data_IF_564023159346
#
_entry.id   IF_564023159346
#
_cell.length_a   1.000
_cell.length_b   1.000
_cell.length_c   1.000
_cell.angle_alpha   90.00
_cell.angle_beta   90.00
_cell.angle_gamma   90.00
#
_symmetry.space_group_name_H-M   'P 1'
#
loop_
_entity.id
_entity.type
_entity.pdbx_description
1 polymer ?
#
# COMPACT_ATOMS: atom_id res chain seq x y z
N UNK A 1 -1.12 27.43 3.07
CA UNK A 1 0.45 27.94 2.93
C UNK A 1 1.63 27.31 3.39
N UNK A 2 1.92 26.34 3.45
CA UNK A 2 2.94 25.87 4.16
C UNK A 2 3.85 26.44 4.51
N UNK A 3 3.84 27.26 6.26
CA UNK A 3 5.14 27.92 6.64
C UNK A 3 6.30 26.93 6.32
N UNK A 4 7.45 27.95 5.77
CA UNK A 4 8.93 26.94 5.68
C UNK A 4 9.29 26.26 6.75
N UNK A 5 9.50 25.18 7.01
CA UNK A 5 9.91 24.30 7.69
C UNK A 5 11.04 25.24 9.04
N UNK A 6 11.92 26.36 8.20
CA UNK A 6 12.93 26.71 8.91
C UNK A 6 11.98 27.82 9.78
N UNK A 7 11.08 29.00 9.00
CA UNK A 7 10.38 29.48 9.64
C UNK A 7 9.72 29.09 11.45
N UNK A 8 9.42 27.89 11.24
CA UNK A 8 8.46 27.27 12.17
C UNK A 8 9.74 27.16 13.15
N UNK A 9 10.68 26.16 12.97
CA UNK A 9 11.93 26.25 13.67
C UNK A 9 12.10 27.57 14.36
N UNK A 10 12.93 27.98 13.59
CA UNK A 10 12.92 29.61 14.21
C UNK A 10 12.02 30.95 15.34
N UNK A 11 10.58 29.84 14.59
CA UNK A 11 9.75 30.14 15.92
C UNK A 11 9.94 29.80 16.89
N UNK A 12 10.57 28.55 17.61
CA UNK A 12 10.39 27.86 18.21
C UNK A 12 9.40 26.59 18.37
N UNK A 13 8.72 26.93 16.81
CA UNK A 13 7.56 25.62 16.74
C UNK A 13 8.39 24.49 17.35
N UNK A 14 8.24 23.37 18.21
CA UNK A 14 8.67 22.00 18.30
C UNK A 14 8.16 21.16 16.77
N UNK A 15 9.11 20.84 16.16
CA UNK A 15 8.62 19.80 14.86
C UNK A 15 9.19 18.96 14.83
N UNK A 16 8.02 17.81 15.59
CA UNK A 16 8.24 16.03 15.15
C UNK A 16 8.24 16.11 13.87
N UNK A 17 8.93 15.12 13.83
CA UNK A 17 9.59 14.47 12.44
C UNK A 17 7.76 13.50 12.03
N UNK A 18 7.90 14.11 10.90
CA UNK A 18 6.37 13.50 10.08
C UNK A 18 6.68 11.29 10.35
N UNK A 19 6.03 10.74 11.23
CA UNK A 19 6.36 9.72 11.11
C UNK A 19 5.74 8.66 9.65
N UNK A 20 5.90 8.08 9.12
CA UNK A 20 4.87 7.20 8.04
C UNK A 20 3.70 6.51 8.90
N UNK A 21 2.44 6.87 8.32
CA UNK A 21 1.31 5.63 8.56
C UNK A 21 0.36 5.54 8.01
N UNK A 22 0.08 4.56 7.55
CA UNK A 22 -0.79 4.42 6.39
C UNK A 22 -2.61 4.22 7.23
N UNK A 23 -2.47 4.30 8.48
CA UNK A 23 -3.70 4.31 9.20
C UNK A 23 -4.26 5.77 9.70
N UNK A 24 -3.17 7.46 9.34
CA UNK A 24 -3.95 8.15 9.41
C UNK A 24 -4.73 8.57 8.38
N UNK A 25 -5.95 9.28 9.84
CA UNK A 25 -7.16 9.62 8.45
C UNK A 25 -6.84 10.91 7.99
N UNK A 26 -7.80 11.06 7.07
CA UNK A 26 -7.50 12.41 5.91
C UNK A 26 -8.18 13.72 7.46
N UNK A 27 -7.39 14.42 7.50
CA UNK A 27 -7.58 15.51 8.60
C UNK A 27 -8.91 16.90 7.93
N UNK A 28 -9.17 16.81 7.03
CA UNK A 28 -10.41 17.63 6.29
C UNK A 28 -11.61 16.92 6.17
N UNK A 29 -11.45 15.31 6.21
CA UNK A 29 -12.68 14.69 5.97
C UNK A 29 -13.95 14.28 7.09
N UNK A 30 -15.54 14.28 6.46
CA UNK A 30 -16.21 14.32 7.48
C UNK A 30 -16.51 12.66 7.81
N UNK A 31 -16.17 12.33 8.45
CA UNK A 31 -16.68 10.75 8.32
C UNK A 31 -18.16 10.27 8.88
N UNK A 32 -19.04 11.25 9.14
CA UNK A 32 -19.85 11.17 8.93
C UNK A 32 -20.72 11.35 7.84
N UNK A 33 -20.17 12.12 6.88
CA UNK A 33 -20.84 12.39 5.35
C UNK A 33 -20.92 11.02 4.74
N UNK A 34 -21.90 10.97 4.15
CA UNK A 34 -21.97 10.49 2.85
C UNK A 34 -20.35 10.16 1.60
N UNK A 35 -20.55 8.94 1.76
CA UNK A 35 -18.98 8.75 0.70
C UNK A 35 -19.04 7.34 0.55
N UNK A 36 -17.69 7.17 -0.83
CA UNK A 36 -17.41 5.92 -0.70
C UNK A 36 -15.79 5.29 -0.31
N UNK A 37 -15.31 4.29 0.32
CA UNK A 37 -14.25 3.94 1.00
C UNK A 37 -13.61 2.79 1.29
N UNK A 38 -11.80 2.79 0.63
CA UNK A 38 -11.73 1.42 0.50
C UNK A 38 -11.01 1.23 1.70
N UNK A 39 -11.38 0.04 2.68
CA UNK A 39 -10.75 -0.09 4.05
C UNK A 39 -9.89 -1.50 4.07
N UNK A 40 -8.86 -1.20 4.84
CA UNK A 40 -7.85 -1.94 5.01
C UNK A 40 -7.48 -2.48 6.28
N UNK A 41 -8.09 -3.90 7.32
CA UNK A 41 -7.81 -4.04 8.33
C UNK A 41 -6.77 -5.12 8.14
N UNK A 42 -5.81 -5.19 9.21
CA UNK A 42 -4.79 -5.99 9.52
C UNK A 42 -5.25 -6.84 10.63
N UNK A 43 -4.63 -8.29 10.44
CA UNK A 43 -4.35 -9.41 11.80
C UNK A 43 -3.69 -8.56 12.30
N UNK A 44 -3.64 -8.53 13.69
CA UNK A 44 -2.59 -8.43 14.56
C UNK A 44 -1.72 -9.65 14.31
N UNK A 45 -0.22 -9.01 14.22
CA UNK A 45 0.98 -9.56 14.19
C UNK A 45 1.43 -10.13 12.51
N UNK A 46 0.43 -9.49 11.56
CA UNK A 46 0.60 -10.43 9.95
C UNK A 46 0.11 -11.81 9.97
N UNK A 47 -0.86 -12.23 11.33
CA UNK A 47 -0.52 -13.66 11.48
C UNK A 47 -2.00 -14.13 10.49
N UNK A 48 -1.46 -14.97 9.26
CA UNK A 48 -2.31 -15.73 8.31
C UNK A 48 -3.37 -16.40 8.71
N UNK A 49 -4.38 -15.63 9.46
CA UNK A 49 -5.76 -16.35 10.01
C UNK A 49 -6.70 -16.54 9.56
N UNK A 50 -6.85 -15.82 8.33
CA UNK A 50 -7.59 -15.93 7.24
C UNK A 50 -8.37 -16.58 6.23
N UNK A 51 -7.27 -17.09 6.06
CA UNK A 51 -7.13 -17.90 5.11
C UNK A 51 -5.55 -18.30 4.27
N UNK A 52 -5.18 -19.62 3.31
CA UNK A 52 -4.33 -19.23 2.47
C UNK A 52 -4.11 -19.28 0.91
N UNK A 53 -3.50 -18.96 0.49
CA UNK A 53 -3.12 -18.50 -0.66
C UNK A 53 -3.06 -19.90 -1.32
N UNK A 54 -3.43 -20.44 -2.91
CA UNK A 54 -3.35 -20.99 -4.03
C UNK A 54 -3.28 -21.06 -4.87
N UNK A 55 -3.06 -21.93 -5.72
CA UNK A 55 -2.67 -21.53 -7.24
C UNK A 55 -1.41 -20.85 -7.59
N UNK A 56 -1.29 -20.45 -8.91
CA UNK A 56 -0.05 -20.13 -9.69
C UNK A 56 -0.36 -18.44 -9.74
N UNK A 57 0.48 -17.45 -9.61
CA UNK A 57 0.54 -16.16 -10.15
C UNK A 57 0.42 -15.42 -11.49
N UNK A 58 1.07 -16.69 -12.07
CA UNK A 58 1.16 -16.63 -13.76
C UNK A 58 0.23 -17.07 -14.36
N UNK A 59 -0.82 -18.01 -13.97
CA UNK A 59 -1.35 -18.77 -14.18
C UNK A 59 -2.61 -18.26 -14.85
N UNK A 60 -3.32 -18.49 -16.46
CA UNK A 60 -4.22 -17.51 -16.90
C UNK A 60 -5.64 -17.72 -16.04
N UNK A 61 -6.65 -16.50 -15.91
CA UNK A 61 -7.16 -16.32 -15.08
C UNK A 61 -8.62 -16.98 -15.81
N UNK A 62 -9.22 -17.66 -14.54
CA UNK A 62 -10.00 -18.81 -15.22
C UNK A 62 -9.36 -20.50 -14.72
N UNK A 63 -8.88 -20.35 -14.83
CA UNK A 63 -8.00 -21.81 -14.82
C UNK A 63 -8.19 -22.71 -13.66
N UNK A 64 -7.91 -23.79 -13.32
CA UNK A 64 -8.26 -24.26 -11.70
C UNK A 64 -6.59 -23.81 -11.06
N UNK A 65 -5.78 -24.05 -11.81
CA UNK A 65 -4.68 -23.11 -11.18
C UNK A 65 -4.37 -21.68 -10.73
N UNK A 66 -5.74 -20.59 -10.75
CA UNK A 66 -5.58 -19.46 -10.54
C UNK A 66 -5.64 -19.20 -9.27
N UNK A 67 -4.50 -18.18 -8.77
CA UNK A 67 -3.87 -17.70 -7.81
C UNK A 67 -5.40 -17.50 -6.73
N UNK A 68 -5.26 -17.93 -6.09
CA UNK A 68 -7.24 -17.43 -4.92
C UNK A 68 -6.45 -17.78 -3.52
N UNK A 69 -7.62 -17.22 -2.93
CA UNK A 69 -7.40 -16.96 -1.08
C UNK A 69 -8.24 -18.18 -0.67
N UNK A 70 -7.66 -19.84 -0.08
CA UNK A 70 -8.96 -20.81 0.07
C UNK A 70 -8.90 -20.38 1.64
N UNK A 71 -10.40 -19.65 2.05
CA UNK A 71 -10.84 -19.24 3.07
C UNK A 71 -10.64 -20.65 4.22
N UNK A 72 -9.87 -19.65 5.76
CA UNK A 72 -10.19 -20.52 6.95
C UNK A 72 -11.93 -20.62 7.42
N UNK A 73 -11.88 -21.31 8.35
CA UNK A 73 -13.00 -21.58 8.85
C UNK A 73 -13.65 -20.03 9.23
N UNK A 74 -12.83 -19.08 10.10
CA UNK A 74 -13.07 -18.04 10.55
C UNK A 74 -12.83 -16.72 9.26
N UNK A 75 -12.05 -16.54 8.02
CA UNK A 75 -12.61 -16.02 6.83
C UNK A 75 -13.66 -16.28 6.33
N UNK A 76 -13.90 -17.47 6.55
CA UNK A 76 -15.57 -18.33 5.72
C UNK A 76 -16.79 -17.70 6.81
N UNK A 77 -16.54 -17.25 8.21
CA UNK A 77 -17.68 -16.56 8.89
C UNK A 77 -17.29 -15.29 8.54
N UNK A 78 -16.63 -14.94 8.60
CA UNK A 78 -16.50 -12.97 8.11
C UNK A 78 -17.15 -13.04 7.10
N UNK A 79 -16.53 -13.95 5.96
CA UNK A 79 -17.24 -13.53 4.79
C UNK A 79 -19.03 -13.54 5.06
N UNK A 80 -19.48 -14.55 5.27
CA UNK A 80 -20.77 -15.46 5.39
C UNK A 80 -22.01 -14.86 6.39
N UNK A 81 -21.22 -14.29 7.46
CA UNK A 81 -21.79 -13.66 8.98
C UNK A 81 -21.56 -12.02 9.12
N UNK A 82 -20.34 -12.34 9.22
CA UNK A 82 -20.04 -10.84 10.28
C UNK A 82 -19.80 -9.91 9.19
N UNK A 83 -19.67 -9.59 7.89
CA UNK A 83 -19.82 -8.49 6.98
C UNK A 83 -21.29 -8.22 6.70
N UNK A 84 -22.31 -8.88 6.96
CA UNK A 84 -23.96 -9.23 6.66
C UNK A 84 -24.12 -7.94 7.65
N UNK A 85 -23.81 -8.26 9.18
CA UNK A 85 -24.09 -7.51 10.32
C UNK A 85 -24.10 -5.95 9.88
N UNK A 86 -22.73 -5.56 9.21
CA UNK A 86 -22.65 -3.65 8.96
C UNK A 86 -24.01 -3.61 8.75
N UNK A 87 -24.66 -4.24 7.33
CA UNK A 87 -26.18 -3.53 7.06
C UNK A 87 -26.92 -3.82 7.56
N UNK A 88 -27.08 -4.41 8.44
CA UNK A 88 -28.01 -4.88 9.24
C UNK A 88 -28.42 -3.85 10.54
N UNK A 89 -26.83 -3.88 11.23
CA UNK A 89 -26.77 -2.37 11.97
C UNK A 89 -26.85 -1.09 11.50
N UNK A 90 -26.38 -0.45 10.55
CA UNK A 90 -26.41 0.33 10.02
C UNK A 90 -26.86 0.29 8.42
N UNK A 91 -28.06 0.34 7.86
CA UNK A 91 -28.90 0.70 6.78
C UNK A 91 -28.39 1.29 6.00
N UNK A 92 -27.58 2.23 6.12
CA UNK A 92 -27.12 3.36 5.14
C UNK A 92 -25.88 2.81 4.70
N UNK A 93 -25.13 1.69 5.45
CA UNK A 93 -23.97 0.63 4.80
C UNK A 93 -23.99 0.16 4.38
N UNK A 94 -23.44 -0.05 3.06
CA UNK A 94 -23.19 -1.05 1.82
C UNK A 94 -21.92 -1.75 2.34
N UNK A 95 -21.31 -3.08 1.82
CA UNK A 95 -20.33 -3.42 1.67
C UNK A 95 -20.50 -3.59 0.09
N UNK A 96 -19.53 -2.88 -1.03
CA UNK A 96 -19.55 -2.96 -2.21
C UNK A 96 -18.60 -4.47 -2.58
N UNK A 97 -17.64 -4.54 -2.04
CA UNK A 97 -16.70 -5.70 -2.02
C UNK A 97 -15.81 -5.56 -1.12
N UNK A 98 -15.60 -7.29 -1.11
CA UNK A 98 -14.82 -8.07 -0.08
C UNK A 98 -13.65 -8.88 -0.76
N UNK A 99 -12.48 -8.13 -0.42
CA UNK A 99 -10.94 -9.30 -0.90
C UNK A 99 -10.94 -9.52 1.11
N UNK A 100 -10.66 -10.84 1.35
CA UNK A 100 -9.94 -11.81 2.84
C UNK A 100 -8.57 -11.79 1.91
N UNK A 101 -7.41 -11.53 2.28
CA UNK A 101 -6.27 -11.70 2.40
C UNK A 101 -5.34 -12.58 3.41
N UNK A 102 -4.71 -13.49 3.47
CA UNK A 102 -4.35 -14.51 4.61
C UNK A 102 -4.79 -13.87 5.79
N UNK A 103 -3.44 -12.52 6.24
CA UNK A 103 -3.29 -11.92 7.19
C UNK A 103 -4.05 -10.33 7.07
N UNK A 104 -5.02 -10.09 5.78
CA UNK A 104 -5.97 -8.80 6.12
C UNK A 104 -6.97 -8.66 5.30
N UNK A 105 -7.96 -7.50 5.25
CA UNK A 105 -9.27 -7.56 4.62
C UNK A 105 -9.09 -6.48 4.05
N UNK A 106 -9.26 -6.57 3.23
CA UNK A 106 -9.88 -4.92 1.81
C UNK A 106 -11.14 -5.01 1.66
N UNK A 107 -11.99 -3.61 1.71
CA UNK A 107 -13.64 -3.85 1.57
C UNK A 107 -13.61 -2.57 0.95
N UNK A 108 -14.47 -2.05 0.08
CA UNK A 108 -15.11 -1.60 -0.62
C UNK A 108 -16.61 -0.71 0.41
N UNK A 109 -16.66 -0.11 0.83
CA UNK A 109 -17.67 0.21 1.37
C UNK A 109 -18.45 1.67 1.28
N UNK A 110 -19.79 2.25 1.01
CA UNK A 110 -20.68 2.70 0.43
C UNK A 110 -21.45 2.70 1.83
N UNK A 111 -21.31 4.23 1.98
CA UNK A 111 -22.25 5.25 2.87
C UNK A 111 -23.48 6.10 2.15
N UNK A 112 -24.51 5.80 2.22
CA UNK A 112 -25.54 6.24 1.37
C UNK A 112 -25.54 7.37 1.48
N UNK A 113 -26.28 7.76 2.97
CA UNK A 113 -26.62 8.84 3.98
C UNK A 113 -25.89 9.38 5.00
N UNK A 114 -26.19 10.45 5.15
CA UNK A 114 -25.05 11.01 6.31
C UNK A 114 -25.59 10.05 7.88
N UNK A 115 -24.55 9.81 7.97
CA UNK A 115 -24.52 8.92 9.48
C UNK A 115 -25.57 9.94 10.63
N UNK A 116 -25.79 8.86 11.62
CA UNK A 116 -26.38 9.61 12.83
C UNK A 116 -25.42 9.99 13.47
N UNK A 117 -25.77 11.31 14.53
CA UNK A 117 -24.74 11.15 15.44
C UNK A 117 -24.21 10.34 16.38
N UNK A 118 -22.60 10.47 17.00
CA UNK A 118 -21.77 9.67 17.17
C UNK A 118 -21.71 7.79 16.52
N UNK A 119 -21.84 8.02 15.28
CA UNK A 119 -22.26 6.63 14.21
C UNK A 119 -21.37 7.00 13.21
N UNK A 120 -20.40 7.65 13.53
CA UNK A 120 -19.25 7.65 12.12
C UNK A 120 -18.77 6.49 11.25
N UNK A 121 -18.19 6.81 10.47
CA UNK A 121 -17.60 5.27 10.07
C UNK A 121 -16.52 4.70 10.40
N UNK A 122 -15.63 5.01 11.53
CA UNK A 122 -15.09 4.89 12.58
C UNK A 122 -15.75 3.55 13.83
N UNK A 123 -16.53 4.04 13.92
CA UNK A 123 -17.53 3.42 14.68
C UNK A 123 -18.39 1.73 13.87
N UNK A 124 -18.64 1.86 12.84
CA UNK A 124 -19.28 0.88 12.17
C UNK A 124 -17.92 -0.19 12.09
N UNK A 125 -16.75 0.38 11.54
CA UNK A 125 -15.49 -0.76 11.40
C UNK A 125 -14.97 -0.67 13.14
N UNK A 126 -15.49 -0.24 14.56
CA UNK A 126 -14.97 -0.96 15.18
C UNK A 126 -16.32 -2.01 16.05
N UNK A 127 -17.36 -1.91 15.21
CA UNK A 127 -18.43 -2.91 15.18
C UNK A 127 -17.72 -4.37 14.75
N UNK A 128 -17.61 -4.44 13.07
CA UNK A 128 -17.51 -5.30 12.78
C UNK A 128 -15.99 -6.09 13.07
N UNK A 129 -14.64 -4.96 13.80
CA UNK A 129 -13.43 -5.66 14.25
C UNK A 129 -14.10 -6.56 15.57
N UNK A 130 -15.01 -5.93 16.24
CA UNK A 130 -15.49 -6.77 17.42
C UNK A 130 -16.39 -7.76 17.28
N UNK A 131 -17.13 -7.80 15.80
CA UNK A 131 -17.94 -9.18 15.65
C UNK A 131 -16.59 -10.25 15.15
N UNK A 132 -15.69 -9.77 14.56
CA UNK A 132 -14.84 -10.59 13.82
C UNK A 132 -13.69 -11.40 14.62
N UNK A 133 -13.35 -10.58 16.28
CA UNK A 133 -12.87 -11.19 17.04
C UNK A 133 -13.47 -11.91 18.16
N UNK A 134 -14.82 -11.63 18.40
CA UNK A 134 -15.94 -12.93 18.88
C UNK A 134 -15.60 -14.03 17.72
N UNK A 135 -15.74 -14.18 17.04
CA UNK A 135 -16.21 -15.41 15.76
C UNK A 135 -14.98 -16.17 16.07
N UNK A 136 -13.52 -15.74 16.30
CA UNK A 136 -12.17 -16.09 16.26
C UNK A 136 -12.08 -16.93 17.44
N UNK A 137 -12.60 -15.73 18.28
CA UNK A 137 -12.80 -16.61 20.51
C UNK A 137 -13.64 -17.91 19.59
N UNK A 138 -14.64 -17.74 19.27
CA UNK A 138 -15.27 -18.97 19.22
C UNK A 138 -15.27 -20.54 18.42
N UNK A 139 -13.82 -19.99 17.51
CA UNK A 139 -13.41 -21.22 17.03
C UNK A 139 -12.20 -21.90 17.64
N UNK A 140 -11.66 -20.62 18.04
CA UNK A 140 -10.00 -20.86 19.01
C UNK A 140 -10.40 -21.82 20.27
N UNK A 141 -11.57 -21.64 20.74
CA UNK A 141 -11.78 -21.63 22.14
C UNK A 141 -13.51 -22.43 22.29
N UNK A 142 -13.72 -23.40 21.68
CA UNK A 142 -15.15 -23.97 21.52
C UNK A 142 -15.38 -24.05 23.21
N UNK A 143 -14.80 -24.47 24.17
CA UNK A 143 -14.99 -24.52 25.52
C UNK A 143 -15.04 -24.21 26.62
N UNK A 144 -15.12 -22.59 26.11
CA UNK A 144 -15.57 -21.47 26.46
C UNK A 144 -17.04 -21.40 26.52
N UNK A 145 -18.33 -22.15 26.23
CA UNK A 145 -19.57 -21.88 26.43
C UNK A 145 -19.95 -22.22 28.00
N UNK A 146 -19.55 -21.89 28.57
CA UNK A 146 -19.87 -21.97 29.96
C UNK A 146 -21.35 -20.85 30.41
N UNK A 147 -22.61 -21.10 29.88
CA UNK A 147 -23.77 -20.26 30.75
C UNK A 147 -23.46 -19.42 30.55
N UNK A 148 -23.83 -18.49 29.78
CA UNK A 148 -24.11 -16.63 29.96
C UNK A 148 -25.84 -16.57 30.15
N UNK A 149 -26.28 -17.59 30.78
CA UNK A 149 -27.69 -17.35 30.90
C UNK A 149 -28.26 -16.34 31.59
N UNK A 150 -29.12 -15.30 31.10
CA UNK A 150 -30.30 -13.86 30.60
C UNK A 150 -29.48 -12.82 31.73
N UNK A 151 -28.40 -13.35 32.77
CA UNK A 151 -28.03 -11.75 33.39
C UNK A 151 -27.36 -11.07 32.77
N UNK A 152 -26.22 -10.98 31.21
CA UNK A 152 -25.90 -9.87 30.84
C UNK A 152 -27.02 -9.33 30.52
N UNK A 153 -28.34 -9.71 29.83
CA UNK A 153 -29.22 -9.13 29.15
C UNK A 153 -29.93 -7.94 30.01
N UNK A 154 -29.31 -7.93 31.19
CA UNK A 154 -30.46 -6.96 32.09
C UNK A 154 -29.54 -6.11 32.57
N UNK A 155 -28.07 -5.73 32.11
CA UNK A 155 -27.14 -4.38 32.39
C UNK A 155 -26.88 -3.64 31.40
N UNK A 156 -27.84 -3.40 30.11
CA UNK A 156 -27.57 -2.76 29.09
C UNK A 156 -28.65 -1.89 29.11
N UNK A 157 -29.69 -1.84 30.03
CA UNK A 157 -30.47 -0.62 30.29
C UNK A 157 -30.05 -0.03 31.24
N UNK A 158 -29.50 1.67 31.36
CA UNK A 158 -29.27 2.81 32.58
C UNK A 158 -27.68 2.71 32.23
N UNK A 159 -27.24 3.64 31.32
CA UNK A 159 -26.03 4.40 31.65
C UNK A 159 -25.90 5.35 30.38
N UNK A 160 -26.86 5.98 29.99
CA UNK A 160 -26.66 7.68 29.46
C UNK A 160 -25.48 8.36 30.41
N UNK A 161 -25.10 9.06 29.91
CA UNK A 161 -24.01 10.09 30.43
C UNK A 161 -22.98 10.33 30.57
N UNK A 162 -21.70 10.29 30.02
CA UNK A 162 -20.84 11.03 29.87
C UNK A 162 -19.36 10.95 31.07
N UNK A 163 -18.15 11.36 30.64
CA UNK A 163 -17.29 11.88 31.56
C UNK A 163 -16.32 10.90 31.86
N UNK A 164 -14.70 11.00 30.98
CA UNK A 164 -13.80 11.11 31.10
C UNK A 164 -13.08 11.48 31.91
N UNK A 165 -11.39 12.19 32.53
CA UNK A 165 -10.86 11.01 32.60
C UNK A 165 -10.44 10.57 34.13
N UNK A 166 -9.38 9.83 34.67
CA UNK A 166 -7.95 9.66 34.99
C UNK A 166 -7.01 8.41 34.99
N UNK A 167 -6.18 8.81 35.07
CA UNK A 167 -4.64 8.16 35.19
C UNK A 167 -4.26 7.02 36.59
N UNK A 168 -3.76 6.48 36.47
CA UNK A 168 -2.79 5.65 37.58
C UNK A 168 -3.02 4.36 38.05
N UNK A 169 -2.07 3.91 38.20
CA UNK A 169 -1.82 1.89 38.25
C UNK A 169 -1.59 1.61 39.37
N UNK A 170 -2.14 0.16 39.72
CA UNK A 170 -1.74 -1.12 40.16
C UNK A 170 -2.70 -2.14 40.81
N UNK A 171 -2.90 -3.44 40.51
CA UNK A 171 -3.81 -3.67 39.99
C UNK A 171 -4.01 -5.25 39.62
N UNK A 172 -2.75 -5.68 40.09
CA UNK A 172 -2.45 -7.46 39.31
C UNK A 172 -3.39 -8.25 39.49
N UNK A 173 -4.57 -8.27 38.23
CA UNK A 173 -5.37 -9.62 37.89
C UNK A 173 -5.34 -9.77 36.52
N UNK A 174 -4.16 -10.70 36.50
CA UNK A 174 -4.00 -11.55 35.53
C UNK A 174 -4.76 -12.14 34.90
N UNK A 175 -6.27 -12.11 35.39
CA UNK A 175 -7.18 -12.17 33.56
C UNK A 175 -6.14 -12.43 32.37
N UNK A 176 -6.22 -13.35 31.87
CA UNK A 176 -5.36 -13.79 30.39
C UNK A 176 -6.74 -12.70 29.77
N UNK A 177 -5.99 -11.45 28.96
CA UNK A 177 -6.63 -11.02 28.05
C UNK A 177 -6.79 -11.29 26.58
N UNK A 178 -8.10 -11.84 26.69
CA UNK A 178 -8.20 -12.63 25.23
C UNK A 178 -7.34 -11.64 24.28
N UNK A 179 -6.77 -12.77 23.26
CA UNK A 179 -6.32 -11.73 22.27
C UNK A 179 -7.37 -10.79 21.47
N UNK A 180 -6.72 -9.78 20.72
CA UNK A 180 -7.41 -8.78 20.20
C UNK A 180 -7.29 -9.82 18.35
N UNK A 181 -8.30 -9.62 17.59
CA UNK A 181 -7.50 -10.25 16.02
C UNK A 181 -7.02 -9.47 15.04
N UNK A 182 -7.55 -8.15 15.49
CA UNK A 182 -6.85 -6.97 14.19
C UNK A 182 -6.13 -6.11 14.56
N UNK A 183 -5.01 -5.58 14.02
CA UNK A 183 -4.14 -4.25 14.63
C UNK A 183 -5.17 -3.11 15.44
N UNK A 184 -4.76 -2.28 16.38
CA UNK A 184 -5.27 -0.82 16.21
C UNK A 184 -5.52 -0.13 15.28
N UNK A 185 -6.62 0.34 15.29
CA UNK A 185 -6.89 1.26 13.67
C UNK A 185 -7.44 0.42 12.70
N UNK A 186 -7.08 1.21 11.43
CA UNK A 186 -7.43 0.87 9.70
C UNK A 186 -7.01 1.52 8.99
N UNK A 187 -6.67 1.29 7.92
CA UNK A 187 -6.27 1.96 6.48
C UNK A 187 -7.57 2.53 5.88
N UNK A 188 -7.60 3.38 5.49
CA UNK A 188 -8.62 3.93 4.39
C UNK A 188 -8.24 4.46 3.55
N UNK A 189 -9.29 4.56 2.12
CA UNK A 189 -8.87 5.49 1.30
C UNK A 189 -10.46 6.67 0.81
N UNK A 190 -10.34 7.52 0.24
CA UNK A 190 -11.59 7.98 0.27
C UNK A 190 -11.35 7.88 -1.39
N UNK A 191 -12.74 7.55 -2.23
CA UNK A 191 -13.13 7.50 -3.15
C UNK A 191 -13.53 9.39 -3.83
N UNK A 192 -12.63 10.15 -4.71
CA UNK A 192 -12.40 11.26 -5.13
C UNK A 192 -12.56 11.66 -6.67
N UNK A 193 -12.31 10.74 -7.23
CA UNK A 193 -12.52 10.90 -8.49
C UNK A 193 -12.81 9.74 -9.51
N UNK A 194 -13.99 9.45 -10.50
CA UNK A 194 -14.18 9.04 -11.96
C UNK A 194 -12.91 7.89 -12.09
N UNK A 195 -14.04 7.23 -12.25
CA UNK A 195 -12.92 5.42 -12.41
C UNK A 195 -12.38 4.94 -11.52
N UNK A 196 -11.95 5.14 -10.26
CA UNK A 196 -11.55 4.99 -9.01
C UNK A 196 -11.96 3.60 -8.58
N UNK A 197 -13.23 3.69 -8.17
CA UNK A 197 -13.88 2.87 -8.00
C UNK A 197 -13.56 1.37 -9.08
N UNK A 198 -13.64 1.06 -10.29
CA UNK A 198 -13.32 0.23 -11.32
C UNK A 198 -11.96 -0.33 -10.85
N UNK A 199 -10.87 1.02 -10.78
CA UNK A 199 -9.45 0.71 -10.23
C UNK A 199 -10.02 -0.20 -8.99
N UNK A 200 -10.20 0.28 -8.04
CA UNK A 200 -10.71 -0.68 -6.77
C UNK A 200 -10.96 -1.94 -6.58
N UNK A 201 -11.74 -1.81 -7.62
CA UNK A 201 -12.55 -3.29 -7.85
C UNK A 201 -11.61 -4.17 -8.23
N UNK A 202 -10.96 -3.86 -9.54
CA UNK A 202 -9.81 -4.82 -10.02
C UNK A 202 -8.79 -4.61 -9.45
N UNK A 203 -8.32 -3.67 -9.05
CA UNK A 203 -7.37 -4.20 -7.72
C UNK A 203 -7.44 -4.92 -6.72
N UNK A 204 -8.81 -5.26 -6.33
CA UNK A 204 -9.23 -6.42 -4.83
C UNK A 204 -9.31 -7.36 -5.67
N UNK A 205 -9.38 -7.74 -6.56
CA UNK A 205 -9.52 -8.86 -7.43
C UNK A 205 -8.23 -9.61 -7.83
N UNK A 206 -7.50 -8.97 -8.14
CA UNK A 206 -6.15 -8.75 -8.68
C UNK A 206 -5.10 -9.50 -7.11
N UNK A 207 -5.77 -9.11 -5.94
CA UNK A 207 -4.56 -9.25 -4.98
C UNK A 207 -4.11 -10.45 -4.84
N UNK A 208 -5.07 -11.63 -5.09
CA UNK A 208 -4.35 -13.00 -4.78
C UNK A 208 -3.42 -13.69 -5.69
N UNK A 209 -3.40 -13.06 -6.92
CA UNK A 209 -2.67 -13.47 -8.08
C UNK A 209 -1.49 -12.24 -7.70
N UNK A 210 -1.00 -10.87 -7.49
CA UNK A 210 -0.13 -10.20 -6.50
C UNK A 210 0.60 -11.28 -5.72
N UNK A 211 -0.39 -11.60 -4.68
CA UNK A 211 0.34 -12.55 -3.82
C UNK A 211 1.16 -13.46 -4.12
N UNK A 212 1.19 -13.88 -5.18
CA UNK A 212 1.44 -15.23 -5.38
C UNK A 212 2.75 -15.38 -6.11
N UNK A 213 2.47 -14.05 -6.92
CA UNK A 213 3.98 -13.76 -7.91
C UNK A 213 4.59 -13.20 -6.89
N UNK A 214 4.37 -12.08 -5.97
CA UNK A 214 5.45 -12.12 -4.83
C UNK A 214 6.02 -12.73 -4.08
N UNK A 215 5.54 -14.35 -4.10
CA UNK A 215 6.09 -15.39 -2.86
C UNK A 215 7.21 -16.05 -4.19
N UNK A 216 6.29 -15.97 -5.25
CA UNK A 216 7.14 -16.81 -6.51
C UNK A 216 8.43 -16.29 -6.91
N UNK A 217 8.24 -14.77 -7.36
CA UNK A 217 9.89 -14.12 -7.50
C UNK A 217 9.98 -13.30 -6.06
N UNK A 218 10.44 -13.51 -4.91
CA UNK A 218 10.38 -12.49 -3.79
C UNK A 218 11.44 -11.38 -4.13
N UNK A 219 12.94 -11.87 -4.88
CA UNK A 219 13.96 -11.23 -5.36
C UNK A 219 13.15 -9.78 -5.80
N UNK A 220 12.41 -9.67 -6.94
CA UNK A 220 11.61 -8.17 -7.35
C UNK A 220 11.24 -7.43 -6.93
N UNK A 221 10.61 -7.80 -5.50
CA UNK A 221 9.90 -7.22 -4.63
C UNK A 221 10.27 -6.86 -3.04
N UNK A 222 11.59 -7.57 -3.66
CA UNK A 222 12.62 -7.05 -1.85
C UNK A 222 13.07 -5.84 -2.51
N UNK A 223 13.44 -4.70 -0.85
CA UNK A 223 14.38 -3.64 -1.39
C UNK A 223 15.77 -4.26 -0.97
N UNK A 224 16.51 -4.04 -1.34
CA UNK A 224 17.83 -4.44 -0.71
C UNK A 224 18.41 -2.85 -0.24
N UNK A 225 18.93 -2.59 0.97
CA UNK A 225 19.10 -1.46 1.67
C UNK A 225 20.31 -0.69 0.94
N UNK A 226 21.14 -1.55 1.33
CA UNK A 226 23.09 -1.25 0.64
C UNK A 226 23.09 -1.81 -0.50
N UNK A 227 23.71 -1.34 -1.64
CA UNK A 227 23.97 -2.31 -2.77
C UNK A 227 24.87 -0.97 -3.37
N UNK A 228 26.12 -1.44 -3.89
CA UNK A 228 27.18 -0.56 -4.16
C UNK A 228 26.94 -0.39 -5.70
N UNK A 229 27.60 0.76 -6.35
CA UNK A 229 27.12 1.49 -7.87
C UNK A 229 28.82 1.68 -8.01
N UNK A 230 29.66 1.43 -8.12
CA UNK A 230 30.84 2.37 -7.96
C UNK A 230 30.76 2.65 -6.66
N UNK A 231 31.07 4.23 -6.64
CA UNK A 231 31.09 5.14 -5.07
C UNK A 231 29.93 5.09 -4.60
N UNK A 232 28.70 4.57 -5.39
CA UNK A 232 27.34 5.33 -4.49
C UNK A 232 26.77 3.65 -3.70
N UNK A 233 26.49 4.04 -2.42
CA UNK A 233 25.46 3.27 -1.66
C UNK A 233 24.46 3.63 -2.27
N UNK A 234 23.19 2.47 -2.75
CA UNK A 234 21.97 2.49 -2.97
C UNK A 234 21.00 2.22 -2.43
N UNK A 235 19.80 2.32 -2.15
CA UNK A 235 18.79 1.26 -2.04
C UNK A 235 18.43 0.91 -3.53
N UNK A 236 18.41 -0.32 -3.81
CA UNK A 236 17.71 -0.78 -5.06
C UNK A 236 16.49 -2.05 -4.85
N UNK A 237 15.38 -2.03 -5.89
CA UNK A 237 14.19 -2.98 -5.65
C UNK A 237 13.49 -3.20 -7.06
N UNK A 238 13.69 -4.81 -7.64
CA UNK A 238 13.31 -5.26 -8.71
C UNK A 238 14.27 -6.16 -9.37
N UNK A 239 14.27 -6.40 -10.88
CA UNK A 239 15.45 -7.05 -11.47
C UNK A 239 16.78 -6.73 -11.82
N UNK A 240 17.84 -6.95 -10.59
CA UNK A 240 18.76 -6.73 -10.70
C UNK A 240 19.97 -6.71 -11.88
N UNK A 241 19.17 -8.01 -12.33
CA UNK A 241 20.24 -8.38 -13.44
C UNK A 241 20.50 -6.76 -14.62
N UNK A 242 19.58 -6.07 -14.75
CA UNK A 242 19.22 -5.31 -15.92
C UNK A 242 21.00 -4.47 -15.81
N UNK A 243 21.45 -4.38 -14.68
CA UNK A 243 22.88 -3.94 -15.04
C UNK A 243 23.63 -4.81 -15.03
N UNK A 244 23.64 -5.70 -15.60
CA UNK A 244 24.81 -6.74 -16.51
C UNK A 244 24.62 -6.59 -17.86
N UNK A 245 23.78 -6.01 -17.97
CA UNK A 245 23.07 -5.98 -19.43
C UNK A 245 24.03 -5.08 -20.24
N UNK A 246 24.71 -6.03 -21.30
CA UNK A 246 25.97 -5.11 -22.23
C UNK A 246 25.04 -3.79 -23.06
N UNK A 247 23.96 -3.75 -23.70
CA UNK A 247 23.48 -2.36 -24.05
C UNK A 247 22.75 -1.69 -23.35
N UNK A 248 23.69 -1.10 -23.25
CA UNK A 248 22.57 0.56 -22.01
C UNK A 248 22.73 1.57 -22.70
N UNK A 249 21.84 2.65 -22.17
CA UNK A 249 22.05 3.70 -22.60
C UNK A 249 21.18 4.46 -21.54
N UNK A 250 21.96 5.97 -21.58
CA UNK A 250 20.90 7.10 -20.29
C UNK A 250 20.22 7.99 -21.27
N UNK A 251 19.18 8.14 -20.83
CA UNK A 251 17.90 9.06 -21.26
C UNK A 251 18.34 10.21 -20.21
N UNK A 252 18.83 11.22 -20.70
CA UNK A 252 19.28 12.25 -20.43
C UNK A 252 18.95 13.53 -21.17
N UNK A 253 17.94 14.61 -20.96
CA UNK A 253 17.66 15.38 -21.87
C UNK A 253 18.55 16.92 -21.10
N UNK A 254 19.33 17.35 -21.92
CA UNK A 254 19.88 18.57 -21.68
C UNK A 254 19.16 19.86 -22.18
N UNK A 255 18.99 20.79 -21.32
CA UNK A 255 17.84 22.31 -21.65
C UNK A 255 18.59 22.72 -22.93
N UNK A 256 19.86 22.79 -23.38
CA UNK A 256 20.12 22.87 -24.77
C UNK A 256 19.71 22.74 -25.94
N UNK A 257 19.38 20.97 -26.01
CA UNK A 257 19.22 20.62 -27.20
C UNK A 257 17.94 20.95 -27.71
N UNK A 258 17.99 21.58 -28.95
CA UNK A 258 16.99 21.63 -30.00
C UNK A 258 15.38 20.58 -30.04
N UNK A 259 14.27 20.99 -30.54
CA UNK A 259 13.28 19.82 -31.03
C UNK A 259 14.09 18.80 -31.77
N UNK A 260 14.98 18.94 -32.88
CA UNK A 260 15.63 17.89 -33.88
C UNK A 260 16.52 17.47 -33.18
N UNK A 261 17.44 17.45 -32.38
CA UNK A 261 18.28 16.86 -31.60
C UNK A 261 17.51 15.86 -30.35
N UNK A 262 16.47 16.45 -29.88
CA UNK A 262 15.53 15.79 -29.01
C UNK A 262 15.06 14.08 -29.61
N UNK A 263 14.74 14.61 -31.01
CA UNK A 263 13.86 13.54 -31.17
C UNK A 263 14.72 12.85 -32.09
N UNK A 264 15.76 13.35 -33.03
CA UNK A 264 17.44 12.01 -33.04
C UNK A 264 17.69 10.91 -32.50
N UNK A 265 17.52 11.48 -30.52
CA UNK A 265 18.37 10.75 -29.57
C UNK A 265 16.92 10.29 -29.03
N UNK A 266 15.98 10.69 -28.98
CA UNK A 266 14.70 10.03 -28.83
C UNK A 266 14.53 8.48 -29.61
N UNK A 267 14.85 8.65 -30.93
CA UNK A 267 14.39 7.51 -32.10
C UNK A 267 16.16 6.58 -31.88
N UNK A 268 16.89 6.57 -31.13
CA UNK A 268 18.26 6.28 -30.94
C UNK A 268 17.88 5.20 -29.76
N UNK A 269 16.74 6.34 -28.60
CA UNK A 269 17.22 5.78 -27.08
C UNK A 269 15.82 4.20 -27.34
N UNK A 270 14.87 4.68 -28.19
CA UNK A 270 13.88 3.39 -28.49
C UNK A 270 14.11 2.27 -29.55
N UNK A 271 15.09 2.98 -30.32
CA UNK A 271 15.68 1.69 -31.06
C UNK A 271 16.27 0.67 -30.61
N UNK A 272 17.38 1.28 -29.23
CA UNK A 272 18.13 0.56 -28.60
C UNK A 272 16.94 -0.29 -27.56
N UNK A 273 16.26 0.37 -27.08
CA UNK A 273 14.69 -0.34 -26.02
C UNK A 273 14.43 -1.54 -26.98
N UNK A 274 14.20 -1.69 -28.65
CA UNK A 274 13.28 -2.38 -29.20
C UNK A 274 14.13 -3.63 -29.07
N UNK A 275 16.11 -3.18 -29.47
CA UNK A 275 17.04 -4.54 -29.48
C UNK A 275 17.15 -5.09 -28.45
N UNK A 276 16.16 -4.64 -27.36
CA UNK A 276 16.79 -5.44 -25.69
C UNK A 276 17.77 -4.73 -24.93
N UNK A 277 18.31 -3.65 -25.25
CA UNK A 277 19.29 -2.37 -24.46
C UNK A 277 18.03 -1.96 -23.05
N UNK A 278 18.68 -1.46 -21.85
CA UNK A 278 18.33 -1.46 -20.96
C UNK A 278 18.61 0.42 -21.38
N UNK A 279 17.45 0.87 -20.89
CA UNK A 279 16.94 2.56 -20.98
C UNK A 279 17.08 2.74 -19.33
N UNK A 280 18.07 4.01 -19.35
CA UNK A 280 18.27 4.53 -17.83
C UNK A 280 17.59 5.76 -17.20
N UNK A 281 17.10 5.96 -16.81
CA UNK A 281 16.95 7.62 -16.83
C UNK A 281 16.10 7.83 -15.10
N UNK A 282 16.51 9.17 -14.25
CA UNK A 282 15.25 9.76 -13.39
C UNK A 282 14.64 10.23 -13.66
N UNK A 283 14.17 10.11 -14.63
CA UNK A 283 12.94 10.87 -15.35
C UNK A 283 12.19 12.44 -14.77
N UNK A 284 13.46 13.15 -15.22
CA UNK A 284 13.18 14.79 -14.56
C UNK A 284 12.45 15.59 -15.26
N UNK A 285 12.91 15.95 -16.63
CA UNK A 285 12.59 17.00 -17.59
C UNK A 285 11.10 16.07 -17.89
N UNK A 286 10.22 16.87 -18.90
CA UNK A 286 9.24 16.74 -19.30
C UNK A 286 9.53 15.38 -20.73
N UNK A 287 10.48 15.56 -21.18
CA UNK A 287 11.38 14.97 -22.18
C UNK A 287 11.67 13.56 -21.91
N UNK A 288 12.15 13.62 -20.77
CA UNK A 288 12.99 12.33 -20.04
C UNK A 288 11.79 11.56 -20.00
N UNK A 289 10.74 11.82 -19.28
CA UNK A 289 9.36 11.49 -19.02
C UNK A 289 8.47 10.63 -20.10
N UNK A 290 8.47 11.45 -20.92
CA UNK A 290 8.32 11.14 -22.76
C UNK A 290 8.55 9.43 -23.22
N UNK A 291 9.89 10.09 -22.68
CA UNK A 291 10.53 8.33 -23.76
C UNK A 291 10.73 7.58 -22.11
N UNK A 292 10.58 7.75 -21.35
CA UNK A 292 10.71 6.61 -20.19
C UNK A 292 9.04 6.22 -20.26
N UNK A 293 8.33 7.22 -20.65
CA UNK A 293 6.63 6.32 -20.79
C UNK A 293 6.29 5.44 -21.88
N UNK A 294 6.88 5.77 -22.93
CA UNK A 294 6.60 5.03 -24.24
C UNK A 294 7.45 4.06 -24.25
N UNK A 295 8.76 4.37 -24.01
CA UNK A 295 9.59 2.74 -23.37
C UNK A 295 8.94 1.52 -22.32
N UNK A 296 8.20 2.41 -21.25
CA UNK A 296 7.36 1.17 -20.65
C UNK A 296 6.17 0.67 -21.26
N UNK A 297 5.68 1.59 -21.89
CA UNK A 297 4.26 1.19 -22.50
C UNK A 297 4.59 0.22 -23.59
N UNK A 298 5.59 0.18 -23.86
CA UNK A 298 6.41 -1.39 -25.30
C UNK A 298 6.89 -2.01 -24.03
N UNK A 299 6.98 -1.95 -23.31
CA UNK A 299 7.50 -2.89 -22.10
C UNK A 299 9.29 -3.01 -22.54
N UNK A 300 10.06 -1.87 -22.79
CA UNK A 300 11.35 -2.14 -22.48
C UNK A 300 12.10 -2.21 -21.70
N UNK A 301 13.31 -2.88 -21.18
CA UNK A 301 13.93 -2.80 -19.61
C UNK A 301 14.69 -1.26 -19.51
N UNK A 302 13.93 -0.89 -17.83
CA UNK A 302 13.90 0.20 -17.80
C UNK A 302 15.01 -0.33 -16.65
N UNK A 303 15.89 0.75 -16.01
CA UNK A 303 16.64 1.42 -15.24
C UNK A 303 16.23 2.86 -14.49
N UNK A 304 14.92 2.95 -13.41
CA UNK A 304 14.36 4.07 -13.21
C UNK A 304 15.02 3.97 -11.83
N UNK A 305 16.35 5.77 -11.93
CA UNK A 305 16.36 6.38 -10.74
C UNK A 305 15.47 7.05 -10.10
N UNK A 306 15.33 7.12 -8.59
CA UNK A 306 14.96 7.67 -7.65
C UNK A 306 15.09 9.10 -6.80
N UNK A 307 14.60 9.90 -6.30
CA UNK A 307 14.99 11.13 -5.75
C UNK A 307 15.04 11.00 -4.44
N UNK A 308 14.10 9.55 -3.72
CA UNK A 308 13.93 9.28 -2.59
C UNK A 308 13.77 8.33 -2.07
N UNK A 309 14.34 7.36 -1.24
CA UNK A 309 14.63 6.02 -0.96
C UNK A 309 13.37 5.31 -0.52
N UNK A 310 13.13 4.16 -0.33
CA UNK A 310 12.09 3.10 -0.32
C UNK A 310 11.75 3.09 1.48
N UNK A 311 10.68 3.47 1.29
CA UNK A 311 10.04 3.47 3.01
C UNK A 311 10.24 1.90 3.43
N UNK A 312 10.21 1.65 4.65
CA UNK A 312 9.95 0.29 5.10
C UNK A 312 8.60 -0.77 4.19
N UNK A 313 8.38 -2.12 4.02
CA UNK A 313 7.49 -2.78 3.42
C UNK A 313 7.07 -2.09 1.88
N UNK A 314 8.04 -1.51 1.52
CA UNK A 314 7.80 -0.81 0.04
C UNK A 314 7.69 -1.86 -1.13
N UNK A 315 6.97 -1.45 -2.09
CA UNK A 315 6.57 -3.15 -2.87
C UNK A 315 5.83 -1.77 -4.45
N UNK A 316 6.43 -2.25 -5.78
CA UNK A 316 6.19 -1.31 -7.11
C UNK A 316 4.63 -1.98 -6.58
N UNK A 317 4.10 -0.80 -7.02
CA UNK A 317 2.82 -0.71 -7.73
C UNK A 317 1.75 -0.16 -8.99
N UNK A 318 0.66 -0.44 -9.45
CA UNK A 318 0.63 -0.77 -10.72
C UNK A 318 1.50 -0.80 -11.92
N UNK A 319 1.74 -0.14 -13.15
CA UNK A 319 2.39 -0.55 -14.04
C UNK A 319 4.07 -0.95 -13.90
N UNK A 320 4.35 -0.53 -12.27
CA UNK A 320 5.86 -0.80 -11.98
C UNK A 320 5.48 -2.36 -11.74
N UNK A 321 4.64 -2.54 -10.86
CA UNK A 321 4.62 -4.08 -10.41
C UNK A 321 4.67 -4.85 -11.31
N UNK A 322 3.54 -4.92 -12.25
CA UNK A 322 3.80 -5.53 -13.74
C UNK A 322 5.45 -5.50 -14.49
N UNK A 323 5.91 -3.99 -14.13
CA UNK A 323 6.91 -4.46 -15.11
C UNK A 323 8.13 -5.37 -14.33
N UNK A 324 7.96 -5.37 -12.83
CA UNK A 324 8.90 -6.18 -12.32
C UNK A 324 8.45 -7.46 -12.33
N UNK A 325 7.39 -7.62 -12.22
CA UNK A 325 6.63 -9.12 -12.72
C UNK A 325 7.45 -9.61 -13.63
N UNK A 326 7.29 -9.14 -15.16
CA UNK A 326 8.57 -8.95 -16.28
C UNK A 326 9.47 -8.91 -16.50
N UNK A 327 10.29 -8.62 -15.31
CA UNK A 327 11.44 -8.37 -15.13
C UNK A 327 12.05 -7.45 -15.75
N UNK A 328 11.45 -6.47 -15.97
CA UNK A 328 12.17 -5.58 -17.00
C UNK A 328 12.41 -4.48 -16.36
N UNK A 329 12.20 -4.51 -15.24
CA UNK A 329 12.45 -2.82 -14.43
C UNK A 329 13.17 -3.13 -13.11
N UNK A 330 14.08 -1.99 -12.93
CA UNK A 330 14.76 -2.02 -11.46
C UNK A 330 14.70 -0.81 -11.10
N UNK A 331 14.37 -0.12 -10.09
CA UNK A 331 14.56 1.10 -9.03
C UNK A 331 15.57 1.08 -8.61
N UNK A 332 16.19 2.25 -8.52
CA UNK A 332 17.18 2.48 -7.95
C UNK A 332 16.66 4.26 -7.06
N UNK A 333 17.56 3.72 -5.95
CA UNK A 333 17.62 5.35 -4.93
C UNK A 333 18.91 5.64 -4.17
N UNK A 334 19.70 6.29 -4.69
CA UNK A 334 21.32 6.74 -3.74
C UNK A 334 20.86 7.54 -2.73
N UNK A 335 19.69 7.44 -2.38
CA UNK A 335 19.62 8.30 -1.37
C UNK A 335 18.54 7.54 0.00
N UNK A 336 18.34 7.66 1.15
CA UNK A 336 18.00 7.34 2.07
C UNK A 336 16.13 7.62 2.48
N UNK A 337 15.38 6.53 2.47
CA UNK A 337 13.66 6.87 2.48
C UNK A 337 13.55 8.42 3.63
N UNK A 338 12.72 9.25 2.96
CA UNK A 338 12.03 10.73 3.95
C UNK A 338 10.77 10.92 3.20
N UNK A 339 10.15 11.59 4.68
CA UNK A 339 8.80 11.86 4.70
C UNK A 339 8.66 13.55 4.03
N UNK A 340 9.70 14.02 4.19
CA UNK A 340 9.56 15.50 3.52
C UNK A 340 9.45 15.72 1.94
N UNK A 341 8.58 16.16 1.96
CA UNK A 341 7.99 16.66 0.40
C UNK A 341 9.03 17.72 0.18
N UNK A 342 10.39 17.83 -0.40
CA UNK A 342 11.53 18.35 -0.82
C UNK A 342 11.62 18.19 -2.25
N UNK A 343 11.64 19.50 -3.00
CA UNK A 343 12.27 20.05 -4.79
C UNK A 343 13.04 19.32 -4.55
N UNK A 344 13.57 18.45 -5.61
CA UNK A 344 14.75 17.79 -5.79
C UNK A 344 15.98 19.47 -6.33
N UNK A 345 16.56 19.33 -5.69
CA UNK A 345 17.78 20.64 -6.08
C UNK A 345 18.50 20.24 -7.32
N UNK A 346 18.84 21.05 -8.10
CA UNK A 346 19.87 20.95 -9.72
C UNK A 346 20.70 20.09 -9.16
N UNK A 347 21.73 20.04 -7.86
CA UNK A 347 23.03 19.39 -7.89
C UNK A 347 22.14 17.98 -7.61
N UNK A 348 21.20 17.76 -6.87
CA UNK A 348 20.81 16.24 -6.72
C UNK A 348 20.57 15.45 -8.27
N UNK A 349 19.79 16.77 -9.10
CA UNK A 349 19.34 16.47 -10.54
C UNK A 349 20.92 15.77 -11.27
N UNK A 350 21.75 16.58 -11.33
CA UNK A 350 23.18 16.45 -11.76
C UNK A 350 23.77 15.13 -11.19
N UNK A 351 23.57 15.10 -9.43
CA UNK A 351 23.85 13.20 -9.10
C UNK A 351 23.26 12.22 -9.53
N UNK A 352 22.09 12.63 -10.20
CA UNK A 352 21.29 11.32 -10.64
C UNK A 352 21.50 11.21 -11.99
N UNK A 353 21.87 11.72 -13.05
CA UNK A 353 22.58 11.77 -14.05
C UNK A 353 23.53 11.67 -14.32
N UNK A 354 24.75 11.55 -13.34
CA UNK A 354 26.20 10.98 -13.39
C UNK A 354 26.01 9.58 -13.01
N UNK A 355 25.41 9.23 -11.78
CA UNK A 355 24.65 7.84 -11.61
C UNK A 355 23.92 7.09 -12.90
N UNK A 356 23.24 7.77 -13.77
CA UNK A 356 22.52 7.13 -15.20
C UNK A 356 23.92 6.78 -15.86
N UNK A 357 24.53 7.36 -16.12
CA UNK A 357 26.19 7.56 -17.32
C UNK A 357 26.88 6.70 -17.00
N UNK A 358 27.32 6.90 -15.23
CA UNK A 358 27.66 5.65 -14.44
C UNK A 358 27.17 3.96 -14.94
N UNK A 359 26.16 3.67 -14.86
CA UNK A 359 25.54 2.56 -15.11
C UNK A 359 25.35 2.17 -16.48
N UNK A 360 25.29 3.49 -17.37
CA UNK A 360 25.18 2.95 -18.67
C UNK A 360 26.61 2.59 -19.71
N UNK A 361 27.83 3.17 -18.62
CA UNK A 361 29.38 2.67 -19.31
C UNK A 361 29.80 1.53 -18.42
N UNK A 362 29.15 0.96 -17.70
CA UNK A 362 29.54 -0.16 -17.03
C UNK A 362 29.28 -1.21 -17.40
#
# INVERSE_FOLDING_TARGET
MSRDRIEAINAGVDICETKHSMKRRTPFHNYYAKGTYMLTLVVEGHSPLLGRLQGDGFAAKGSGDEARIELSPLGKAIRDVEIKKISAYYPMVEVWKLCIMPDHIHMIVRVKEDMPEGKHLGIVVKGFKTGCTRAWWEESWPEGKTSGTEAAKLKIKETEAAIVPDDSPSGENSSMQRPVLFERGYCDKILMREGQLDNWKRYLDDNPRRLAIKRQCPEYFTVIGHFNIGEWNCQIVGNRHLLSYPEKAAVIVHRAYSDKDFNELKEKWLALGENGGVLISAAISTREKEVMREAMNRGYRLIVLRENGFPPFYKPSGESFAACTNGVLLQISPWEYHMNRKTISREQCLQLNRLAELIASS
#
